data_IF_914985262585
#
_entry.id   IF_914985262585
#
_cell.length_a   1.000
_cell.length_b   1.000
_cell.length_c   1.000
_cell.angle_alpha   90.00
_cell.angle_beta   90.00
_cell.angle_gamma   90.00
#
_symmetry.space_group_name_H-M   'P 1'
#
loop_
_entity.id
_entity.type
_entity.pdbx_description
1 polymer ?
#
# COMPACT_ATOMS: atom_id res chain seq x y z
N UNK A 1 -21.94 9.41 -0.78
CA UNK A 1 -20.14 10.24 0.12
C UNK A 1 -20.81 11.49 -1.20
N UNK A 2 -19.49 12.57 -0.74
CA UNK A 2 -19.91 14.42 -1.34
C UNK A 2 -18.40 14.04 -2.24
N UNK A 3 -17.03 13.13 -1.72
CA UNK A 3 -15.90 13.06 -2.53
C UNK A 3 -16.14 11.57 -3.09
N UNK A 4 -16.74 10.99 -2.52
CA UNK A 4 -16.86 9.44 -2.96
C UNK A 4 -16.99 9.15 -4.75
N UNK A 5 -15.54 8.49 -5.12
CA UNK A 5 -15.70 8.63 -6.81
C UNK A 5 -16.12 6.91 -6.88
N UNK A 6 -16.46 6.90 -7.86
CA UNK A 6 -16.46 4.99 -8.67
C UNK A 6 -14.82 4.53 -9.15
N UNK A 7 -15.02 3.53 -9.20
CA UNK A 7 -13.49 2.90 -9.98
C UNK A 7 -14.15 1.61 -11.05
N UNK A 8 -13.63 0.92 -11.96
CA UNK A 8 -14.26 -0.50 -12.28
C UNK A 8 -12.75 -0.95 -11.93
N UNK A 9 -12.52 -1.87 -11.57
CA UNK A 9 -11.58 -2.84 -11.85
C UNK A 9 -11.93 -4.49 -11.96
N UNK A 10 -11.87 -5.07 -12.80
CA UNK A 10 -11.58 -6.50 -13.22
C UNK A 10 -13.48 -6.59 -12.80
N UNK A 11 -14.47 -5.98 -13.50
CA UNK A 11 -15.34 -6.43 -14.00
C UNK A 11 -16.37 -5.85 -12.71
N UNK A 12 -15.49 -5.15 -11.86
CA UNK A 12 -16.37 -4.79 -10.24
C UNK A 12 -16.02 -3.61 -10.15
N UNK A 13 -17.34 -2.95 -9.36
CA UNK A 13 -17.31 -1.63 -8.92
C UNK A 13 -17.08 -1.12 -7.66
N UNK A 14 -16.31 -0.56 -7.41
CA UNK A 14 -15.71 0.23 -6.10
C UNK A 14 -15.83 1.69 -5.64
N UNK A 15 -16.77 1.44 -4.74
CA UNK A 15 -17.19 3.26 -4.88
C UNK A 15 -16.17 3.77 -3.19
N UNK A 16 -15.71 4.60 -3.16
CA UNK A 16 -15.46 5.10 -2.25
C UNK A 16 -13.67 5.79 -2.04
N UNK A 17 -13.24 5.04 -1.22
CA UNK A 17 -11.85 5.75 -1.44
C UNK A 17 -10.18 4.53 -0.97
N UNK A 18 -9.20 5.11 -1.54
CA UNK A 18 -8.51 4.34 -1.21
C UNK A 18 -7.18 4.73 -0.29
N UNK A 19 -6.54 3.79 0.70
CA UNK A 19 -5.21 4.15 1.24
C UNK A 19 -3.85 4.16 0.79
N UNK A 20 -3.47 4.92 0.98
CA UNK A 20 -1.80 4.41 0.02
C UNK A 20 -1.01 4.69 1.05
N UNK A 21 0.23 3.47 1.21
CA UNK A 21 0.84 3.36 2.82
C UNK A 21 2.63 3.29 2.01
N UNK A 22 3.46 3.52 2.55
CA UNK A 22 4.78 3.18 2.44
C UNK A 22 5.48 2.46 4.01
N UNK A 23 5.27 1.65 4.34
CA UNK A 23 5.24 0.40 5.45
C UNK A 23 6.98 -0.07 5.26
N UNK A 24 7.50 0.50 6.39
CA UNK A 24 9.18 -0.61 6.92
C UNK A 24 9.06 -1.76 6.46
N UNK A 25 10.61 -2.65 5.96
CA UNK A 25 10.67 -3.90 5.80
C UNK A 25 10.59 -4.66 7.12
N UNK A 26 11.54 -4.14 8.00
CA UNK A 26 12.04 -4.50 9.38
C UNK A 26 11.32 -4.70 10.22
N UNK A 27 10.14 -3.44 10.31
CA UNK A 27 9.35 -3.24 11.92
C UNK A 27 7.74 -3.75 11.28
N UNK A 28 7.65 -3.62 10.17
CA UNK A 28 6.49 -3.43 9.46
C UNK A 28 5.47 -2.20 10.18
N UNK A 29 5.79 -1.26 10.29
CA UNK A 29 5.80 0.22 10.88
C UNK A 29 5.17 1.07 9.36
N UNK A 30 3.68 1.65 9.77
CA UNK A 30 3.05 2.58 8.76
C UNK A 30 4.24 3.57 8.82
N UNK A 31 5.08 4.49 8.17
CA UNK A 31 6.29 5.50 8.07
C UNK A 31 5.16 6.73 7.25
N UNK A 32 4.40 6.34 6.31
CA UNK A 32 3.89 7.89 5.40
C UNK A 32 2.55 7.08 5.04
N UNK A 33 1.45 7.57 4.65
CA UNK A 33 0.85 7.41 4.16
C UNK A 33 -0.65 8.22 3.57
N UNK A 34 -1.31 8.32 2.33
CA UNK A 34 -1.99 9.10 1.82
C UNK A 34 -3.54 8.59 1.65
N UNK A 35 -4.37 9.05 1.98
CA UNK A 35 -5.87 8.87 1.28
C UNK A 35 -6.37 9.37 0.12
N UNK A 36 -6.61 8.97 -1.06
CA UNK A 36 -7.42 9.54 -2.07
C UNK A 36 -8.48 9.12 -2.48
N UNK A 37 -9.74 9.43 -3.34
CA UNK A 37 -10.68 8.80 -4.14
C UNK A 37 -10.37 7.46 -4.66
N UNK A 38 -11.04 6.65 -4.85
CA UNK A 38 -10.79 5.33 -5.62
C UNK A 38 -10.53 5.41 -6.87
N UNK A 39 -10.85 6.37 -7.87
CA UNK A 39 -10.65 6.89 -9.17
C UNK A 39 -9.39 6.86 -9.39
N UNK A 40 -8.45 7.54 -8.52
CA UNK A 40 -6.91 7.75 -8.69
C UNK A 40 -6.28 6.86 -8.62
N UNK A 41 -5.30 6.65 -9.71
CA UNK A 41 -4.71 4.99 -9.93
C UNK A 41 -3.40 5.17 -9.28
N UNK A 42 -3.30 4.07 -8.64
CA UNK A 42 -1.68 3.49 -7.63
C UNK A 42 -0.70 4.48 -8.07
N UNK A 43 -0.73 4.29 -9.20
CA UNK A 43 0.70 5.17 -9.46
C UNK A 43 0.88 6.34 -9.66
N UNK A 44 0.19 7.09 -9.69
CA UNK A 44 -0.13 8.58 -9.32
C UNK A 44 0.35 9.22 -7.95
N UNK A 45 0.74 8.10 -6.82
CA UNK A 45 0.55 8.46 -5.18
C UNK A 45 1.77 8.38 -5.01
N UNK A 46 2.87 8.67 -5.19
CA UNK A 46 4.67 8.36 -4.77
C UNK A 46 4.72 9.01 -3.12
N UNK A 47 4.67 8.09 -2.49
CA UNK A 47 5.66 8.15 -0.81
C UNK A 47 6.01 7.98 -0.39
N UNK A 48 7.26 7.94 -1.30
CA UNK A 48 9.19 7.74 -1.13
C UNK A 48 9.74 8.79 -1.28
N UNK A 49 10.55 8.86 -0.70
CA UNK A 49 11.99 9.85 -0.93
C UNK A 49 13.27 9.20 -1.43
N UNK A 50 13.47 10.42 -1.61
CA UNK A 50 15.33 10.20 -2.33
C UNK A 50 16.27 9.12 -1.37
N UNK A 51 17.12 8.31 -1.95
CA UNK A 51 17.35 7.32 -0.90
C UNK A 51 16.83 5.91 0.11
N UNK A 52 15.85 5.90 -0.46
CA UNK A 52 14.85 5.08 -0.20
C UNK A 52 14.41 3.67 -1.33
N UNK A 53 14.47 2.51 -0.77
CA UNK A 53 14.38 1.45 -1.61
C UNK A 53 12.72 0.97 -1.31
N UNK A 54 12.41 0.85 -3.07
CA UNK A 54 10.57 0.61 -2.70
C UNK A 54 10.14 -0.40 -3.61
N UNK A 55 9.16 -1.46 -2.86
CA UNK A 55 9.00 -2.85 -3.54
C UNK A 55 7.93 -2.59 -4.18
N UNK A 56 7.63 -2.29 -5.35
CA UNK A 56 6.12 -2.17 -5.73
C UNK A 56 5.61 -3.18 -6.88
N UNK A 57 4.17 -3.07 -6.53
CA UNK A 57 3.86 -4.43 -8.28
C UNK A 57 3.73 -3.86 -9.36
N UNK A 58 3.16 -4.37 -9.86
CA UNK A 58 3.52 -4.45 -11.66
C UNK A 58 2.23 -3.13 -11.69
N UNK A 59 1.23 -2.45 -11.52
CA UNK A 59 0.52 -1.76 -11.61
C UNK A 59 1.63 -0.24 -11.65
N UNK A 60 2.76 0.00 -10.66
CA UNK A 60 3.51 0.86 -10.86
C UNK A 60 4.88 0.37 -12.18
N UNK A 61 4.31 -0.48 -13.09
CA UNK A 61 5.33 -0.16 -13.75
C UNK A 61 5.35 0.64 -15.16
N UNK A 62 6.18 1.25 -15.69
CA UNK A 62 6.92 2.27 -16.51
C UNK A 62 6.75 3.67 -15.50
N UNK A 63 6.67 3.78 -14.14
CA UNK A 63 6.45 5.16 -13.49
C UNK A 63 7.89 5.15 -12.96
N UNK A 64 8.56 5.97 -12.59
CA UNK A 64 9.14 6.60 -11.65
C UNK A 64 9.08 6.91 -10.21
N UNK A 65 9.99 6.43 -9.19
CA UNK A 65 9.99 6.88 -8.03
C UNK A 65 10.72 7.89 -7.73
N UNK A 66 10.58 8.97 -6.49
CA UNK A 66 11.70 9.39 -5.70
C UNK A 66 12.50 8.67 -5.79
N UNK A 67 12.28 7.57 -4.86
CA UNK A 67 13.11 6.61 -4.57
C UNK A 67 13.92 5.46 -5.52
N UNK A 68 14.76 4.67 -4.91
CA UNK A 68 15.12 3.52 -5.79
C UNK A 68 14.08 2.63 -5.89
N UNK A 69 13.45 2.56 -7.39
CA UNK A 69 12.63 1.64 -8.21
C UNK A 69 12.56 0.08 -8.00
N UNK A 70 11.81 -0.66 -7.00
CA UNK A 70 12.26 -2.03 -6.74
C UNK A 70 11.38 -2.01 -7.37
N UNK A 71 10.06 -1.71 -9.09
CA UNK A 71 9.43 -2.18 -9.30
C UNK A 71 8.79 -3.64 -9.93
N UNK A 72 7.95 -4.55 -9.72
CA UNK A 72 7.33 -5.43 -10.52
C UNK A 72 7.36 -5.60 -11.84
N UNK A 73 8.06 -6.21 -12.52
CA UNK A 73 7.48 -6.05 -14.05
C UNK A 73 6.38 -6.83 -14.74
N UNK A 74 5.39 -6.22 -15.55
CA UNK A 74 4.58 -6.62 -16.25
C UNK A 74 4.82 -7.16 -17.57
N UNK A 75 4.13 -8.34 -18.35
CA UNK A 75 3.78 -8.68 -19.27
C UNK A 75 3.74 -7.85 -20.64
N UNK A 76 3.61 -7.44 -21.90
CA UNK A 76 3.19 -6.36 -22.02
C UNK A 76 2.83 -6.97 -23.99
N UNK A 77 1.98 -6.35 -24.66
CA UNK A 77 1.42 -6.96 -25.71
C UNK A 77 2.63 -7.36 -26.49
N UNK A 78 2.81 -8.71 -27.34
CA UNK A 78 3.68 -9.06 -27.73
C UNK A 78 5.17 -9.77 -27.31
N UNK A 79 5.01 -9.04 -25.94
CA UNK A 79 6.29 -9.56 -25.01
C UNK A 79 5.74 -10.58 -23.56
N UNK A 80 6.19 -11.43 -23.44
CA UNK A 80 5.54 -11.96 -22.04
C UNK A 80 6.99 -11.93 -21.77
N UNK A 81 6.56 -12.31 -20.45
CA UNK A 81 8.26 -12.15 -19.36
C UNK A 81 8.89 -13.34 -20.01
N UNK A 82 10.13 -13.04 -19.12
CA UNK A 82 11.21 -13.94 -19.46
C UNK A 82 11.44 -14.68 -17.82
N UNK A 83 12.10 -15.72 -17.72
CA UNK A 83 12.50 -16.68 -16.45
C UNK A 83 13.21 -15.51 -15.58
N UNK A 84 14.13 -14.66 -16.23
CA UNK A 84 14.99 -13.80 -15.08
C UNK A 84 14.02 -12.81 -14.56
N UNK A 85 12.75 -12.68 -15.30
CA UNK A 85 11.72 -11.40 -15.11
C UNK A 85 11.01 -11.95 -14.36
N UNK A 86 10.50 -13.09 -13.91
CA UNK A 86 9.42 -13.89 -13.25
C UNK A 86 10.79 -14.29 -11.74
N UNK A 87 11.86 -14.76 -11.92
CA UNK A 87 12.51 -14.58 -10.69
C UNK A 87 12.39 -13.50 -9.87
N UNK A 88 13.00 -12.67 -10.58
CA UNK A 88 13.02 -10.92 -10.21
C UNK A 88 11.77 -10.34 -9.39
N UNK A 89 10.63 -10.76 -10.15
CA UNK A 89 9.32 -10.31 -9.33
C UNK A 89 9.25 -11.62 -8.13
N UNK A 90 9.61 -12.62 -8.36
CA UNK A 90 9.44 -13.58 -7.21
C UNK A 90 10.12 -12.96 -5.98
N UNK A 91 11.24 -12.89 -6.18
CA UNK A 91 12.32 -11.88 -4.98
C UNK A 91 11.49 -11.02 -4.78
N UNK A 92 10.79 -9.78 -5.61
CA UNK A 92 10.66 -8.34 -4.94
C UNK A 92 9.03 -8.70 -4.79
N UNK A 93 8.24 -9.98 -4.80
CA UNK A 93 7.02 -10.51 -3.96
C UNK A 93 6.86 -10.86 -2.74
N UNK A 94 8.25 -11.01 -2.59
CA UNK A 94 8.71 -11.64 -1.27
C UNK A 94 8.89 -10.88 -0.14
N UNK A 95 9.44 -9.91 -0.89
CA UNK A 95 9.52 -8.43 0.18
C UNK A 95 8.62 -7.65 0.79
N UNK A 96 7.44 -7.71 -0.78
CA UNK A 96 6.22 -6.95 -0.72
C UNK A 96 5.08 -7.35 0.32
N UNK A 97 5.51 -9.02 0.89
CA UNK A 97 4.51 -9.55 1.97
C UNK A 97 4.47 -9.22 2.88
N UNK A 98 4.81 -8.49 3.58
CA UNK A 98 4.44 -8.01 5.03
C UNK A 98 3.67 -6.80 4.95
N UNK A 99 3.50 -6.16 3.67
CA UNK A 99 2.59 -4.99 3.41
C UNK A 99 0.68 -5.61 3.25
N UNK A 100 0.89 -6.64 2.78
CA UNK A 100 -0.50 -7.22 2.56
C UNK A 100 -1.06 -7.59 4.30
N UNK A 101 -0.34 -7.84 5.38
CA UNK A 101 -0.82 -8.16 6.65
C UNK A 101 -1.04 -7.17 7.41
N UNK A 102 -0.46 -5.70 7.08
CA UNK A 102 -0.73 -4.19 7.20
C UNK A 102 -2.24 -3.85 7.36
N UNK A 103 -2.58 -4.39 5.72
CA UNK A 103 -3.63 -4.23 5.31
C UNK A 103 -4.89 -5.43 5.87
N UNK A 104 -4.57 -6.08 5.92
CA UNK A 104 -5.37 -7.75 6.78
C UNK A 104 -5.64 -7.08 7.88
N UNK A 105 -4.92 -6.77 8.94
CA UNK A 105 -4.88 -5.83 10.39
C UNK A 105 -5.99 -5.03 10.42
N UNK A 106 -5.49 -3.88 9.30
CA UNK A 106 -6.48 -2.67 9.17
C UNK A 106 -8.18 -2.85 8.96
N UNK A 107 -7.99 -4.03 7.82
CA UNK A 107 -9.31 -4.22 7.79
C UNK A 107 -10.31 -5.11 8.64
N UNK A 108 -9.28 -6.14 9.32
CA UNK A 108 -9.98 -7.45 10.28
C UNK A 108 -10.12 -6.64 11.98
N UNK A 109 -9.20 -6.10 12.62
CA UNK A 109 -9.12 -6.00 13.77
C UNK A 109 -9.45 -4.49 13.85
N UNK A 110 -8.94 -3.39 13.41
CA UNK A 110 -9.50 -2.10 13.38
C UNK A 110 -10.55 -1.96 12.81
N UNK A 111 -11.33 -3.05 11.64
CA UNK A 111 -12.69 -2.70 10.98
C UNK A 111 -12.41 -0.82 9.82
N UNK A 112 -11.32 -0.97 9.72
CA UNK A 112 -11.11 0.28 8.94
C UNK A 112 -11.35 -0.08 7.55
N UNK A 113 -11.82 -0.97 6.61
CA UNK A 113 -12.80 -1.20 5.50
C UNK A 113 -13.66 -0.41 5.26
N UNK A 114 -14.55 0.08 6.35
CA UNK A 114 -15.78 0.68 5.80
C UNK A 114 -15.43 2.34 6.47
N UNK A 115 -16.30 3.19 5.47
CA UNK A 115 -15.95 4.99 5.94
C UNK A 115 -17.48 5.57 6.21
N UNK A 116 -17.81 6.19 7.04
CA UNK A 116 -19.02 6.51 7.04
C UNK A 116 -19.00 8.07 6.72
N UNK A 117 -17.70 8.67 6.62
CA UNK A 117 -17.24 9.99 6.49
C UNK A 117 -17.43 10.16 4.79
N UNK A 118 -17.72 11.76 4.62
CA UNK A 118 -18.23 11.80 2.87
C UNK A 118 -17.12 12.96 2.32
N UNK A 119 -15.75 13.07 3.16
CA UNK A 119 -14.70 14.08 2.22
C UNK A 119 -13.60 13.16 2.39
N UNK A 120 -12.82 13.55 1.30
CA UNK A 120 -11.47 13.18 1.26
C UNK A 120 -10.39 13.34 2.91
N UNK A 121 -10.57 14.69 3.12
CA UNK A 121 -9.92 15.04 4.57
C UNK A 121 -10.01 14.72 5.83
N UNK A 122 -11.52 14.30 5.79
CA UNK A 122 -12.12 13.02 6.96
C UNK A 122 -11.49 11.88 7.01
N UNK A 123 -11.57 11.32 5.69
CA UNK A 123 -11.30 10.02 5.26
C UNK A 123 -9.79 9.46 5.98
N UNK A 124 -9.09 10.47 5.35
CA UNK A 124 -6.98 10.86 5.76
C UNK A 124 -7.07 11.11 7.48
N UNK A 125 -7.75 12.39 7.61
CA UNK A 125 -7.75 11.82 9.25
C UNK A 125 -7.85 10.52 9.71
N UNK A 126 -9.17 10.45 9.57
CA UNK A 126 -9.52 8.75 10.09
C UNK A 126 -8.39 7.64 9.89
N UNK A 127 -7.76 7.99 8.58
CA UNK A 127 -6.63 6.84 8.44
C UNK A 127 -5.76 7.12 9.37
N UNK A 128 -5.41 8.37 9.32
CA UNK A 128 -4.38 8.62 10.25
C UNK A 128 -4.22 8.20 12.23
N UNK A 129 -5.48 8.01 12.03
CA UNK A 129 -5.82 7.62 13.66
C UNK A 129 -5.50 5.94 13.29
N UNK A 130 -6.08 5.20 12.68
CA UNK A 130 -6.22 3.81 12.32
C UNK A 130 -4.57 3.32 12.13
N UNK A 131 -3.86 4.37 11.20
CA UNK A 131 -2.41 4.45 11.31
C UNK A 131 -1.56 4.24 12.70
N UNK A 132 -1.76 5.34 13.07
CA UNK A 132 -1.49 5.33 14.55
C UNK A 132 -1.89 3.88 15.32
N UNK A 133 -3.13 3.31 15.37
CA UNK A 133 -3.23 2.42 16.47
C UNK A 133 -2.33 1.27 15.80
N UNK A 134 -2.61 0.99 14.35
CA UNK A 134 -1.58 -0.23 13.73
C UNK A 134 -0.24 -0.24 14.24
N UNK A 135 0.12 1.13 14.20
CA UNK A 135 1.49 0.89 14.77
C UNK A 135 1.67 1.01 15.99
N UNK A 136 0.91 1.39 17.16
CA UNK A 136 1.19 0.62 18.47
C UNK A 136 0.75 -0.92 18.48
N UNK A 137 -0.14 -1.44 17.95
CA UNK A 137 -0.34 -2.76 18.07
C UNK A 137 0.92 -3.64 17.27
N UNK A 138 1.45 -2.89 16.22
CA UNK A 138 2.74 -3.52 16.01
C UNK A 138 3.70 -3.77 17.35
N UNK A 139 4.11 -2.24 17.39
CA UNK A 139 4.86 -2.01 18.20
C UNK A 139 4.72 -3.10 19.79
N UNK A 140 3.54 -3.15 19.81
CA UNK A 140 3.43 -4.26 21.66
C UNK A 140 3.74 -6.03 21.09
N UNK A 141 3.45 -6.03 19.30
CA UNK A 141 4.10 -7.11 19.02
C UNK A 141 5.49 -7.29 18.87
N UNK A 142 6.25 -6.56 18.61
CA UNK A 142 7.57 -6.67 18.21
C UNK A 142 8.16 -6.61 19.64
N UNK A 143 7.66 -6.04 20.75
CA UNK A 143 7.84 -6.05 22.39
C UNK A 143 7.74 -7.54 22.71
N UNK A 144 6.73 -8.29 22.36
CA UNK A 144 6.34 -9.66 22.98
C UNK A 144 7.39 -10.38 22.27
N UNK A 145 8.27 -10.11 20.66
CA UNK A 145 8.82 -11.04 19.50
C UNK A 145 10.74 -10.83 20.74
N UNK A 146 10.68 -9.92 21.65
CA UNK A 146 11.64 -9.37 22.10
C UNK A 146 12.79 -8.45 20.94
N UNK A 147 11.98 -7.89 19.95
CA UNK A 147 12.62 -7.59 19.00
C UNK A 147 12.75 -5.62 18.87
N UNK A 148 12.22 -5.40 20.05
CA UNK A 148 12.15 -4.06 21.12
C UNK A 148 12.43 -4.36 22.30
N UNK A 149 13.22 -3.31 22.90
CA UNK A 149 13.17 -3.02 24.56
C UNK A 149 12.23 -2.81 24.92
#
# INVERSE_FOLDING_TARGET
>A
SRDGNWSKKGGKSYFGYKLHTIIDKENELIRRFKTTVASVHDSQVDLSKKGEVVYRDKGYFGVEAKGFAATMQRAVRGKPLNIKQIMRNDRISVQRMPCERVYAVTKGVFKAGKVMVTTVKRVNLKMMVTAFCFNLHQMRTLKRKGVMA
#
